data_IF_554234935717
#
_entry.id   IF_554234935717
#
_cell.length_a   1.000
_cell.length_b   1.000
_cell.length_c   1.000
_cell.angle_alpha   90.00
_cell.angle_beta   90.00
_cell.angle_gamma   90.00
#
_symmetry.space_group_name_H-M   'P 1'
#
loop_
_entity.id
_entity.type
_entity.pdbx_description
1 polymer ?
#
# COMPACT_ATOMS: atom_id res chain seq x y z
N UNK A 1 25.62 -16.08 -18.25
CA UNK A 1 25.75 -17.25 -19.11
C UNK A 1 24.42 -16.35 -19.66
N UNK A 2 24.29 -15.71 -21.40
CA UNK A 2 23.74 -15.22 -21.82
C UNK A 2 22.17 -16.40 -22.22
N UNK A 3 22.28 -17.53 -22.53
CA UNK A 3 21.37 -18.79 -22.48
C UNK A 3 20.74 -18.78 -20.89
N UNK A 4 20.91 -18.36 -20.07
CA UNK A 4 20.21 -18.56 -18.81
C UNK A 4 19.89 -17.04 -18.47
N UNK A 5 19.94 -15.89 -18.61
CA UNK A 5 19.27 -14.33 -18.99
C UNK A 5 17.73 -14.84 -19.69
N UNK A 6 18.62 -15.23 -21.30
CA UNK A 6 17.44 -15.40 -22.03
C UNK A 6 15.97 -16.56 -21.33
N UNK A 7 16.16 -17.31 -20.68
CA UNK A 7 15.51 -18.64 -20.33
C UNK A 7 14.44 -17.43 -19.17
N UNK A 8 15.28 -16.67 -18.16
CA UNK A 8 14.56 -15.86 -17.08
C UNK A 8 13.61 -14.68 -17.74
N UNK A 9 14.17 -14.37 -18.72
CA UNK A 9 13.45 -13.35 -19.85
C UNK A 9 12.08 -13.52 -20.13
N UNK A 10 12.06 -15.13 -20.86
CA UNK A 10 10.91 -15.87 -21.44
C UNK A 10 9.95 -16.32 -20.33
N UNK A 11 10.72 -16.41 -18.99
CA UNK A 11 9.58 -16.43 -18.60
C UNK A 11 9.09 -15.53 -17.81
N UNK A 12 9.82 -14.91 -17.36
CA UNK A 12 9.52 -13.45 -16.45
C UNK A 12 8.09 -13.16 -17.84
N UNK A 13 8.43 -12.93 -19.09
CA UNK A 13 7.43 -12.01 -20.03
C UNK A 13 6.09 -13.02 -20.22
N UNK A 14 6.44 -14.67 -20.43
CA UNK A 14 5.18 -15.35 -19.90
C UNK A 14 4.18 -15.25 -18.84
N UNK A 15 5.09 -15.24 -17.63
CA UNK A 15 4.27 -14.87 -15.78
C UNK A 15 3.63 -13.56 -16.41
N UNK A 16 4.10 -12.09 -16.72
CA UNK A 16 3.78 -11.14 -16.53
C UNK A 16 2.30 -11.20 -17.69
N UNK A 17 2.82 -11.87 -19.03
CA UNK A 17 1.41 -12.27 -19.92
C UNK A 17 0.07 -12.52 -19.34
N UNK A 18 0.40 -13.99 -18.25
CA UNK A 18 -0.81 -14.39 -18.18
C UNK A 18 -1.37 -13.55 -16.35
N UNK A 19 -0.53 -12.77 -15.69
CA UNK A 19 -0.87 -11.64 -15.11
C UNK A 19 -1.83 -11.06 -15.38
N UNK A 20 -1.23 -9.92 -16.25
CA UNK A 20 -2.11 -9.22 -16.69
C UNK A 20 -3.43 -9.59 -17.56
N UNK A 21 -3.65 -10.95 -17.98
CA UNK A 21 -4.98 -11.98 -18.40
C UNK A 21 -5.84 -12.31 -17.24
N UNK A 22 -5.16 -12.18 -16.15
CA UNK A 22 -6.09 -12.84 -14.48
C UNK A 22 -6.81 -11.23 -14.69
N UNK A 23 -5.53 -10.05 -14.50
CA UNK A 23 -6.11 -8.94 -14.12
C UNK A 23 -7.28 -8.19 -14.18
N UNK A 24 -7.29 -8.20 -16.15
CA UNK A 24 -8.22 -8.21 -16.89
C UNK A 24 -9.63 -8.82 -16.51
N UNK A 25 -9.17 -10.45 -16.25
CA UNK A 25 -10.39 -10.80 -15.98
C UNK A 25 -11.19 -10.27 -14.79
N UNK A 26 -10.65 -10.70 -13.92
CA UNK A 26 -11.05 -9.70 -12.60
C UNK A 26 -11.53 -8.44 -12.86
N UNK A 27 -11.03 -7.61 -13.32
CA UNK A 27 -11.56 -5.99 -13.36
C UNK A 27 -13.02 -6.08 -14.56
N UNK A 28 -13.04 -6.77 -15.81
CA UNK A 28 -13.67 -6.74 -16.63
C UNK A 28 -15.64 -7.91 -16.65
N UNK A 29 -14.68 -9.07 -15.76
CA UNK A 29 -15.78 -10.02 -15.44
C UNK A 29 -16.11 -10.33 -13.73
N UNK A 30 -15.04 -10.34 -12.90
CA UNK A 30 -15.63 -10.83 -11.68
C UNK A 30 -15.69 -9.83 -10.68
N UNK A 31 -15.05 -8.37 -10.99
CA UNK A 31 -15.77 -7.48 -9.88
C UNK A 31 -17.01 -6.53 -9.99
N UNK A 32 -17.83 -6.49 -11.38
CA UNK A 32 -18.54 -6.56 -11.58
C UNK A 32 -19.65 -7.06 -11.32
N UNK A 33 -19.76 -8.34 -11.39
CA UNK A 33 -20.52 -9.74 -11.09
C UNK A 33 -20.15 -9.46 -9.64
N UNK A 34 -19.90 -9.45 -8.86
CA UNK A 34 -19.60 -10.02 -7.25
C UNK A 34 -19.98 -7.92 -6.87
N UNK A 35 -20.17 -6.60 -7.44
CA UNK A 35 -20.64 -5.71 -7.26
C UNK A 35 -22.07 -6.01 -7.44
N UNK A 36 -22.88 -6.38 -8.64
CA UNK A 36 -23.72 -6.75 -9.39
C UNK A 36 -24.66 -7.26 -7.85
N UNK A 37 -23.59 -8.23 -7.04
CA UNK A 37 -24.72 -10.08 -6.46
C UNK A 37 -24.71 -9.53 -5.48
N UNK A 38 -23.70 -8.99 -4.38
CA UNK A 38 -23.48 -8.49 -2.99
C UNK A 38 -23.83 -6.64 -2.48
N UNK A 39 -23.36 -5.92 -3.72
CA UNK A 39 -24.06 -4.76 -3.06
C UNK A 39 -21.84 -4.19 -2.73
N UNK A 40 -21.87 -2.96 -2.68
CA UNK A 40 -20.68 -2.58 -1.49
C UNK A 40 -20.37 -2.66 -0.24
N UNK A 41 -20.87 -2.78 0.37
CA UNK A 41 -21.09 -2.86 2.27
C UNK A 41 -20.85 -3.95 2.26
N UNK A 42 -21.28 -5.58 1.80
CA UNK A 42 -20.80 -6.61 2.49
C UNK A 42 -19.25 -6.75 1.46
N UNK A 43 -18.90 -6.19 0.56
CA UNK A 43 -17.86 -6.72 -0.04
C UNK A 43 -16.63 -5.90 0.89
N UNK A 44 -17.17 -4.82 1.12
CA UNK A 44 -15.92 -3.61 2.23
C UNK A 44 -15.89 -4.83 2.86
N UNK A 45 -17.07 -5.43 4.02
CA UNK A 45 -16.67 -6.33 5.16
C UNK A 45 -15.89 -7.49 5.16
N UNK A 46 -16.13 -8.01 3.69
CA UNK A 46 -15.61 -9.22 3.09
C UNK A 46 -13.89 -9.13 2.92
N UNK A 47 -13.61 -8.11 2.42
CA UNK A 47 -12.36 -7.39 2.00
C UNK A 47 -11.58 -7.19 3.77
N UNK A 48 -12.13 -6.56 4.99
CA UNK A 48 -11.89 -6.06 5.61
C UNK A 48 -11.41 -7.19 6.59
N UNK A 49 -12.44 -8.83 6.60
CA UNK A 49 -11.94 -9.72 7.09
C UNK A 49 -10.71 -10.54 6.75
N UNK A 50 -11.00 -10.20 5.37
CA UNK A 50 -9.32 -10.76 4.43
C UNK A 50 -8.10 -10.04 5.23
N UNK A 51 -7.88 -8.67 4.91
CA UNK A 51 -6.93 -7.90 5.06
C UNK A 51 -6.49 -8.18 6.75
N UNK A 52 -7.54 -8.24 7.59
CA UNK A 52 -7.50 -8.59 9.06
C UNK A 52 -6.49 -9.80 9.50
N UNK A 53 -6.54 -10.97 8.11
CA UNK A 53 -6.33 -12.16 8.46
C UNK A 53 -4.88 -11.91 8.02
N UNK A 54 -4.31 -11.01 7.53
CA UNK A 54 -2.44 -11.05 7.25
C UNK A 54 -1.72 -11.11 8.36
N UNK A 55 -0.84 -11.57 8.33
CA UNK A 55 0.23 -11.44 9.23
C UNK A 55 0.40 -10.09 9.51
N UNK A 56 1.29 -9.53 10.79
CA UNK A 56 1.64 -7.82 10.47
C UNK A 56 2.52 -8.05 9.95
N UNK A 57 3.84 -8.97 10.11
CA UNK A 57 4.84 -8.86 9.05
C UNK A 57 5.03 -9.27 7.75
N UNK A 58 4.07 -10.08 7.23
CA UNK A 58 3.55 -10.13 5.78
C UNK A 58 2.92 -8.94 5.29
N UNK A 59 2.26 -8.40 6.16
CA UNK A 59 2.05 -6.99 5.59
C UNK A 59 2.63 -5.91 5.65
N UNK A 60 3.23 -5.47 6.67
CA UNK A 60 4.78 -4.90 6.16
C UNK A 60 6.06 -5.13 5.48
N UNK A 61 6.16 -6.51 5.12
CA UNK A 61 6.67 -6.68 3.75
C UNK A 61 5.86 -6.55 2.52
N UNK A 62 4.62 -6.61 2.52
CA UNK A 62 3.42 -5.92 1.47
C UNK A 62 3.96 -4.39 1.03
N UNK A 63 3.72 -4.16 2.08
CA UNK A 63 4.17 -2.33 2.26
C UNK A 63 5.37 -2.23 1.95
N UNK A 64 6.03 -2.40 2.06
CA UNK A 64 7.97 -2.39 1.79
C UNK A 64 7.87 -2.33 0.41
N UNK A 65 7.33 -3.56 -0.34
CA UNK A 65 7.07 -3.15 -2.10
C UNK A 65 5.47 -2.28 -2.42
N UNK A 66 4.79 -2.05 -1.98
CA UNK A 66 3.70 -1.24 -2.95
C UNK A 66 4.08 0.38 -2.44
N UNK A 67 4.54 0.81 -1.20
CA UNK A 67 4.70 2.24 -1.35
C UNK A 67 5.53 2.83 -2.30
N UNK A 68 6.54 2.17 -2.68
CA UNK A 68 7.50 2.51 -3.57
C UNK A 68 7.29 2.37 -5.30
N UNK A 69 6.18 1.56 -5.19
CA UNK A 69 5.50 1.35 -6.76
C UNK A 69 3.90 2.13 -7.04
N UNK A 70 3.34 2.48 -5.78
CA UNK A 70 2.29 3.53 -6.00
C UNK A 70 2.91 4.32 -6.10
N UNK A 71 1.98 5.27 -6.92
CA UNK A 71 2.00 7.31 -7.23
C UNK A 71 1.59 7.72 -5.98
N UNK A 72 1.68 9.45 -5.82
CA UNK A 72 1.37 9.95 -4.63
C UNK A 72 0.06 9.84 -4.18
N UNK A 73 -1.04 10.06 -4.93
CA UNK A 73 -2.28 10.15 -4.53
C UNK A 73 -2.66 8.94 -3.83
N UNK A 74 -2.53 7.68 -4.22
CA UNK A 74 -2.66 6.47 -3.89
C UNK A 74 -2.18 5.95 -2.60
N UNK A 75 -0.59 6.47 -2.09
CA UNK A 75 -0.10 6.24 -1.06
C UNK A 75 -0.83 7.57 -0.04
N UNK A 76 -1.63 8.41 -0.62
CA UNK A 76 -1.98 9.48 0.54
C UNK A 76 -3.19 8.82 0.90
N UNK A 77 -3.92 8.42 0.25
CA UNK A 77 -5.53 7.55 0.38
C UNK A 77 -5.23 6.43 1.08
N UNK A 78 -4.13 5.40 0.73
CA UNK A 78 -3.72 4.90 1.64
C UNK A 78 -3.66 4.90 3.51
N UNK A 79 -2.98 5.56 3.60
CA UNK A 79 -2.08 5.95 4.44
C UNK A 79 -2.87 6.83 5.73
N UNK A 80 -4.46 7.59 5.22
CA UNK A 80 -5.13 8.61 5.82
C UNK A 80 -6.08 7.79 5.93
N UNK A 81 -6.36 6.50 5.85
CA UNK A 81 -7.18 5.66 5.49
C UNK A 81 -7.18 5.01 7.05
N UNK A 82 -5.71 4.51 6.92
CA UNK A 82 -4.96 3.96 8.09
C UNK A 82 -4.78 4.76 9.62
N UNK A 83 -4.73 6.18 9.04
CA UNK A 83 -4.46 7.24 10.20
C UNK A 83 -5.90 7.10 10.63
N UNK A 84 -6.79 6.44 10.23
CA UNK A 84 -8.64 6.93 10.84
C UNK A 84 -9.13 5.52 11.50
N UNK A 85 -8.65 4.37 10.60
CA UNK A 85 -8.91 3.14 11.05
C UNK A 85 -8.22 2.00 11.40
N UNK A 86 -6.68 2.40 11.91
CA UNK A 86 -6.00 2.01 12.96
C UNK A 86 -5.39 2.59 14.30
N UNK A 87 -4.69 1.58 15.12
CA UNK A 87 -3.81 2.15 16.68
C UNK A 87 -3.01 2.87 15.61
N UNK A 88 -2.94 4.14 16.74
CA UNK A 88 -1.78 5.10 16.26
C UNK A 88 -0.33 4.68 16.25
N UNK A 89 0.13 3.51 16.84
CA UNK A 89 1.34 2.86 16.53
C UNK A 89 1.74 2.30 15.32
N UNK A 90 0.52 1.55 14.79
CA UNK A 90 0.73 0.99 13.19
C UNK A 90 1.04 2.18 12.33
N UNK A 91 -0.04 3.27 12.10
CA UNK A 91 -0.04 4.15 11.62
C UNK A 91 1.40 4.98 11.32
N UNK A 92 2.05 5.25 12.80
CA UNK A 92 3.72 5.49 12.56
C UNK A 92 4.24 4.36 12.22
N UNK A 93 4.27 3.15 12.09
CA UNK A 93 5.18 2.15 11.60
C UNK A 93 5.10 2.38 10.60
N UNK A 94 4.21 2.30 9.69
CA UNK A 94 4.30 2.63 8.35
C UNK A 94 4.37 3.89 7.74
N UNK A 95 4.25 5.20 8.70
CA UNK A 95 4.74 6.33 7.98
C UNK A 95 6.84 5.98 8.26
N UNK A 96 7.60 5.19 9.11
CA UNK A 96 8.40 5.25 9.70
C UNK A 96 8.75 4.29 8.02
N UNK A 97 7.93 3.20 7.93
CA UNK A 97 8.81 2.57 6.74
C UNK A 97 8.69 3.38 5.35
N UNK A 98 7.77 4.05 5.14
CA UNK A 98 7.54 4.92 4.24
C UNK A 98 8.86 5.52 3.99
N UNK A 99 9.14 6.31 5.35
CA UNK A 99 10.52 6.69 4.75
C UNK A 99 11.79 6.18 4.51
N UNK A 100 11.93 4.57 4.51
CA UNK A 100 12.62 4.09 4.51
C UNK A 100 13.12 3.51 2.94
N UNK A 101 11.84 3.44 2.17
CA UNK A 101 11.20 2.98 1.55
C UNK A 101 11.34 3.75 0.16
N UNK A 102 10.80 4.95 0.55
CA UNK A 102 10.75 5.75 -0.85
C UNK A 102 11.83 6.85 -0.97
N UNK A 103 12.13 7.63 -1.67
CA UNK A 103 13.35 8.57 -2.38
C UNK A 103 12.65 9.34 -1.31
N UNK A 104 13.66 10.30 -1.15
CA UNK A 104 13.56 11.55 0.03
C UNK A 104 12.50 12.61 -0.28
N UNK A 105 12.58 13.00 -1.70
CA UNK A 105 11.80 13.64 -1.78
C UNK A 105 10.10 13.68 -1.73
N UNK A 106 9.71 11.99 -2.39
CA UNK A 106 8.99 11.09 -2.04
C UNK A 106 8.23 11.18 -0.63
N UNK A 107 9.08 11.12 0.17
CA UNK A 107 8.76 10.89 1.52
C UNK A 107 8.24 12.22 2.10
N UNK A 108 9.15 13.33 1.43
CA UNK A 108 8.68 14.73 2.49
C UNK A 108 7.45 15.10 1.56
N UNK A 109 7.64 15.02 0.42
CA UNK A 109 5.40 15.29 -0.22
C UNK A 109 4.50 14.40 0.61
N UNK A 110 4.82 13.46 0.81
CA UNK A 110 3.29 12.34 1.45
C UNK A 110 3.74 12.52 2.80
N UNK A 111 4.36 13.21 3.70
CA UNK A 111 4.79 13.73 4.89
C UNK A 111 3.99 15.21 4.74
N UNK A 112 4.27 15.95 4.02
CA UNK A 112 3.78 17.30 3.39
C UNK A 112 1.75 17.02 3.48
N UNK A 113 1.35 16.20 2.50
CA UNK A 113 0.07 15.64 2.37
C UNK A 113 -0.73 15.18 3.45
N UNK A 114 -0.15 14.62 4.12
CA UNK A 114 -0.19 14.11 5.66
C UNK A 114 -0.58 14.99 6.75
N UNK A 115 -0.01 16.31 6.56
CA UNK A 115 0.59 16.94 7.55
C UNK A 115 1.46 16.96 8.60
N UNK A 116 2.00 16.13 7.96
CA UNK A 116 3.05 15.74 9.43
C UNK A 116 4.40 16.44 9.25
N UNK A 117 4.68 18.06 8.68
CA UNK A 117 5.93 18.60 8.54
C UNK A 117 5.61 19.32 9.95
N UNK A 118 4.61 19.40 11.02
CA UNK A 118 4.39 20.57 11.98
C UNK A 118 4.99 19.80 13.00
N UNK A 119 4.96 18.48 13.03
CA UNK A 119 5.25 17.82 14.68
C UNK A 119 6.29 17.79 14.71
N UNK A 120 7.29 19.12 15.05
CA UNK A 120 8.62 19.09 15.69
C UNK A 120 8.40 20.30 17.42
N UNK A 121 9.21 19.85 18.17
CA UNK A 121 9.15 20.94 19.41
C UNK A 121 7.94 21.76 19.92
N UNK A 122 7.21 21.59 20.17
CA UNK A 122 6.61 22.54 21.73
C UNK A 122 6.31 21.54 23.19
N UNK A 123 7.50 21.42 23.45
CA UNK A 123 7.51 20.41 24.68
C UNK A 123 8.63 21.43 25.22
N UNK A 124 9.90 22.06 25.15
CA UNK A 124 10.22 22.93 26.66
C UNK A 124 9.56 23.79 26.80
N UNK A 125 8.72 23.39 28.36
CA UNK A 125 8.52 24.58 29.27
C UNK A 125 9.04 24.97 29.47
N UNK A 126 8.73 26.42 29.71
CA UNK A 126 8.91 27.60 30.88
C UNK A 126 8.94 27.19 32.31
N UNK A 127 9.80 27.14 32.71
CA UNK A 127 9.65 27.13 34.22
C UNK A 127 11.11 26.28 34.86
N UNK A 128 12.07 27.00 35.94
CA UNK A 128 12.00 28.73 36.58
C UNK A 128 13.26 29.37 36.47
#
# INVERSE_FOLDING_TARGET
>A
DRACAHRLYLGLASFTSRYLAHQDREESVVMPELHRRYGVEPLLEMNDRIISSIEPDDMAWSLSMMLPAMNVEDRVELLSGMREGAPAEVFEGVCGLATQVLEPADSTTLRQRLGLDGASVAGAGVGS
#
